data_IF_238045595170
#
_entry.id   IF_238045595170
#
_cell.length_a   1.000
_cell.length_b   1.000
_cell.length_c   1.000
_cell.angle_alpha   90.00
_cell.angle_beta   90.00
_cell.angle_gamma   90.00
#
_symmetry.space_group_name_H-M   'P 1'
#
loop_
_entity.id
_entity.type
_entity.pdbx_description
1 polymer ?
#
# COMPACT_ATOMS: atom_id res chain seq x y z
N UNK A 1 3.87 17.90 2.78
CA UNK A 1 3.42 17.36 3.75
C UNK A 1 2.27 15.89 3.08
N UNK A 2 2.12 15.46 4.72
CA UNK A 2 1.45 13.70 4.80
C UNK A 2 0.22 14.70 5.27
N UNK A 3 -1.05 14.03 4.49
CA UNK A 3 -2.40 14.57 5.35
C UNK A 3 -2.99 13.57 6.12
N UNK A 4 -3.44 13.68 6.90
CA UNK A 4 -4.67 13.15 7.70
C UNK A 4 -4.87 11.60 7.01
N UNK A 5 -5.73 11.58 5.57
CA UNK A 5 -5.21 10.55 5.16
C UNK A 5 -4.65 9.75 4.89
N UNK A 6 -3.44 10.39 4.25
CA UNK A 6 -2.13 9.23 3.86
C UNK A 6 -1.69 8.42 5.21
N UNK A 7 -2.21 8.96 6.63
CA UNK A 7 -1.41 8.35 7.84
C UNK A 7 -2.27 7.16 8.08
N UNK A 8 -3.69 7.40 7.77
CA UNK A 8 -4.98 6.51 8.00
C UNK A 8 -4.90 5.51 6.79
N UNK A 9 -4.64 5.53 5.31
CA UNK A 9 -4.19 4.69 4.80
C UNK A 9 -3.36 3.80 5.12
N UNK A 10 -2.09 4.84 4.98
CA UNK A 10 -0.62 3.73 5.68
C UNK A 10 -1.16 2.84 6.69
N UNK A 11 -1.79 3.43 7.80
CA UNK A 11 -2.07 2.38 9.09
C UNK A 11 -2.90 1.21 8.45
N UNK A 12 -4.05 1.70 8.29
CA UNK A 12 -5.12 0.91 7.32
C UNK A 12 -4.09 -0.12 6.18
N UNK A 13 -3.50 0.22 5.63
CA UNK A 13 -2.85 -0.88 4.82
C UNK A 13 -1.39 -1.86 5.36
N UNK A 14 -0.71 -0.95 6.45
CA UNK A 14 0.00 -2.25 6.92
C UNK A 14 -0.83 -2.99 8.19
N UNK A 15 -2.02 -2.82 8.64
CA UNK A 15 -2.86 -3.50 9.33
C UNK A 15 -2.95 -4.74 8.48
N UNK A 16 -3.96 -4.20 7.22
CA UNK A 16 -4.25 -5.45 6.50
C UNK A 16 -3.21 -6.58 5.85
N UNK A 17 -2.05 -5.78 5.88
CA UNK A 17 -0.75 -6.72 5.34
C UNK A 17 -0.62 -7.75 6.48
N UNK A 18 -0.49 -7.33 7.68
CA UNK A 18 -0.66 -8.83 8.74
C UNK A 18 -1.26 -10.15 8.56
N UNK A 19 -2.62 -9.68 8.27
CA UNK A 19 -3.73 -10.32 8.34
C UNK A 19 -3.75 -11.50 6.77
N UNK A 20 -3.58 -10.88 5.94
CA UNK A 20 -3.99 -10.80 4.49
C UNK A 20 -2.33 -11.06 3.29
N UNK A 21 -2.33 -11.32 2.42
CA UNK A 21 -1.47 -11.52 1.41
C UNK A 21 -1.26 -9.75 0.81
N UNK A 22 -0.09 -9.49 0.23
CA UNK A 22 0.01 -7.87 -0.67
C UNK A 22 -1.22 -7.91 -1.34
N UNK A 23 -1.53 -8.84 -2.08
CA UNK A 23 -2.94 -8.33 -3.64
C UNK A 23 -4.20 -8.88 -2.54
N UNK A 24 -4.42 -9.11 -1.58
CA UNK A 24 -5.82 -9.50 -1.16
C UNK A 24 -5.75 -8.25 -0.18
N UNK A 25 -4.80 -7.48 1.14
CA UNK A 25 -4.69 -6.34 1.58
C UNK A 25 -4.66 -5.22 0.24
N UNK A 26 -4.32 -5.05 -0.76
CA UNK A 26 -4.57 -3.82 -2.08
C UNK A 26 -6.23 -4.37 -2.28
N UNK A 27 -6.31 -5.09 -2.93
CA UNK A 27 -7.91 -5.22 -3.03
C UNK A 27 -8.95 -4.76 -2.05
N UNK A 28 -8.70 -5.34 -1.04
CA UNK A 28 -9.18 -4.73 0.11
C UNK A 28 -9.30 -3.29 0.73
N UNK A 29 -8.32 -2.55 0.33
CA UNK A 29 -7.88 -1.17 0.48
C UNK A 29 -9.00 -0.58 -0.92
N UNK A 30 -8.79 -1.00 -2.20
CA UNK A 30 -9.27 -0.64 -2.89
C UNK A 30 -10.82 -0.13 -2.73
N UNK A 31 -11.49 -1.16 -1.96
CA UNK A 31 -12.67 -0.73 -1.96
C UNK A 31 -13.07 -0.18 -0.71
N UNK A 32 -12.11 0.39 -0.07
CA UNK A 32 -12.08 1.17 1.32
C UNK A 32 -11.99 2.45 0.76
N UNK A 33 -10.64 2.58 -0.15
CA UNK A 33 -10.35 4.04 -0.32
C UNK A 33 -11.09 4.41 -1.93
N UNK A 34 -12.14 3.97 -2.36
CA UNK A 34 -12.70 3.98 -4.02
C UNK A 34 -11.27 4.49 -5.06
N UNK A 35 -9.98 3.73 -5.30
CA UNK A 35 -9.78 3.35 -6.11
C UNK A 35 -10.21 2.37 -7.46
N UNK A 36 -10.46 3.01 -8.34
CA UNK A 36 -10.73 2.44 -9.57
C UNK A 36 -10.30 1.02 -10.66
N UNK A 37 -8.82 1.25 -10.46
CA UNK A 37 -7.97 0.15 -10.87
C UNK A 37 -6.87 0.01 -9.19
N UNK A 38 -6.16 -0.91 -9.55
CA UNK A 38 -4.89 -1.41 -8.90
C UNK A 38 -3.77 -0.55 -8.65
N UNK A 39 -3.75 -0.20 -10.39
CA UNK A 39 -2.56 1.40 -10.86
C UNK A 39 -2.54 1.71 -10.10
N UNK A 40 -3.77 2.84 -9.89
CA UNK A 40 -3.87 3.93 -9.57
C UNK A 40 -4.01 4.09 -7.95
N UNK A 41 -4.16 2.55 -7.54
CA UNK A 41 -3.89 2.55 -5.61
C UNK A 41 -2.43 2.18 -5.25
N UNK A 42 -1.92 1.85 -6.14
CA UNK A 42 -0.47 1.32 -5.72
C UNK A 42 0.67 2.51 -6.40
N UNK A 43 0.09 3.40 -7.37
CA UNK A 43 0.69 4.63 -7.45
C UNK A 43 0.64 5.62 -6.09
N UNK A 44 -0.69 5.51 -5.65
CA UNK A 44 -1.07 6.69 -4.88
C UNK A 44 -0.52 5.71 -3.27
N UNK A 45 -0.41 4.74 -3.01
CA UNK A 45 0.44 3.98 -1.99
C UNK A 45 2.24 4.15 -1.93
N UNK A 46 2.75 4.00 -3.19
CA UNK A 46 3.97 4.40 -3.14
C UNK A 46 4.01 6.01 -2.72
N UNK A 47 3.37 7.25 -3.54
CA UNK A 47 3.36 8.22 -3.27
C UNK A 47 3.28 8.84 -1.42
N UNK A 48 2.48 8.06 -1.09
CA UNK A 48 2.45 7.65 0.76
C UNK A 48 3.67 7.25 1.28
N UNK A 49 4.56 6.68 0.83
CA UNK A 49 5.02 5.66 1.52
C UNK A 49 4.62 4.15 2.60
N UNK A 50 3.81 4.02 1.74
CA UNK A 50 2.47 3.26 2.78
C UNK A 50 3.05 1.85 2.44
N UNK A 51 3.91 1.62 0.93
CA UNK A 51 4.33 0.25 0.45
C UNK A 51 5.78 0.69 0.43
N UNK A 52 6.95 -0.31 1.64
CA UNK A 52 8.16 -0.24 0.85
C UNK A 52 8.54 -1.49 -0.15
N UNK A 53 9.27 -0.67 -1.12
CA UNK A 53 9.91 -1.55 -2.54
C UNK A 53 11.02 -3.01 -1.59
N UNK A 54 10.69 -4.04 -1.89
CA UNK A 54 11.21 -5.31 -1.38
C UNK A 54 12.42 -4.92 -1.59
N UNK A 55 13.40 -5.15 -0.49
CA UNK A 55 14.86 -4.91 -0.43
C UNK A 55 15.33 -6.38 -1.64
N UNK A 56 15.74 -5.71 -2.71
CA UNK A 56 16.52 -6.61 -3.04
C UNK A 56 17.65 -6.55 -3.54
N UNK A 57 18.85 -5.82 -2.57
CA UNK A 57 19.94 -6.09 -2.48
C UNK A 57 21.11 -7.30 -2.68
N UNK A 58 19.88 -8.65 -2.36
CA UNK A 58 20.14 -9.64 -2.12
C UNK A 58 20.62 -10.38 -4.04
N UNK A 59 19.88 -9.78 -4.56
CA UNK A 59 20.15 -10.72 -6.05
C UNK A 59 21.29 -9.64 -6.56
N UNK A 60 21.77 -8.62 -6.33
CA UNK A 60 23.18 -7.81 -6.33
C UNK A 60 24.35 -8.67 -6.41
N UNK A 61 24.73 -9.82 -5.45
CA UNK A 61 25.76 -10.27 -5.20
C UNK A 61 26.50 -10.87 -7.12
#
# INVERSE_FOLDING_TARGET
>A
LYSFRHTYITKLYRKLLKDTSPFAAKSNLMLITGHKSMSALEKYLRDIDAELAKDYSDLLK
#
